data_IF_005096733091
#
_entry.id   IF_005096733091
#
_cell.length_a   1.000
_cell.length_b   1.000
_cell.length_c   1.000
_cell.angle_alpha   90.00
_cell.angle_beta   90.00
_cell.angle_gamma   90.00
#
_symmetry.space_group_name_H-M   'P 1'
#
loop_
_entity.id
_entity.type
_entity.pdbx_description
1 polymer ?
#
# COMPACT_ATOMS: atom_id res chain seq x y z
N UNK A 1 11.49 15.74 23.45
CA UNK A 1 10.52 14.55 22.20
C UNK A 1 11.04 13.32 23.25
N UNK A 2 9.72 12.70 23.35
CA UNK A 2 10.05 11.15 24.23
C UNK A 2 8.35 10.05 23.05
N UNK A 3 8.38 11.25 22.43
CA UNK A 3 7.30 10.30 21.63
C UNK A 3 8.44 9.14 20.38
N UNK A 4 9.62 8.92 20.50
CA UNK A 4 10.24 8.18 19.26
C UNK A 4 9.93 6.86 19.97
N UNK A 5 10.80 5.92 18.58
CA UNK A 5 10.65 4.51 19.25
C UNK A 5 9.56 4.00 17.50
N UNK A 6 9.36 2.06 18.46
CA UNK A 6 8.53 1.89 17.77
C UNK A 6 6.99 1.50 18.12
N UNK A 7 6.01 1.62 16.78
CA UNK A 7 4.44 1.06 17.46
C UNK A 7 3.91 -0.55 16.90
N UNK A 8 3.36 -0.96 17.08
CA UNK A 8 3.15 -1.86 16.31
C UNK A 8 1.53 -2.40 16.44
N UNK A 9 1.05 -2.70 15.34
CA UNK A 9 -0.53 -3.10 15.38
C UNK A 9 -1.12 -3.36 14.10
N UNK A 10 -1.96 -3.84 13.46
CA UNK A 10 -2.65 -4.93 12.32
C UNK A 10 -3.17 -4.02 11.64
N UNK A 11 -2.23 -4.30 10.11
CA UNK A 11 -2.76 -3.53 8.63
C UNK A 11 -3.51 -4.04 8.42
N UNK A 12 -5.14 -3.53 7.59
CA UNK A 12 -6.00 -4.40 6.89
C UNK A 12 -5.96 -3.89 5.65
N UNK A 13 -5.90 -4.18 4.40
CA UNK A 13 -6.69 -3.84 3.42
C UNK A 13 -7.53 -4.44 2.66
N UNK A 14 -8.99 -3.87 2.64
CA UNK A 14 -10.01 -4.68 1.81
C UNK A 14 -10.74 -4.14 0.79
N UNK A 15 -10.89 -5.17 -0.19
CA UNK A 15 -11.68 -4.05 -1.15
C UNK A 15 -13.34 -4.14 -1.10
N UNK A 16 -13.66 -3.15 -1.08
CA UNK A 16 -15.09 -2.91 -1.62
C UNK A 16 -15.10 -2.78 -2.85
N UNK A 17 -16.19 -3.62 -3.71
CA UNK A 17 -15.88 -3.45 -4.95
C UNK A 17 -14.53 -2.89 -5.70
N UNK A 18 -14.91 -1.99 -6.47
CA UNK A 18 -13.57 -1.19 -6.94
C UNK A 18 -12.55 -0.36 -6.07
N UNK A 19 -12.87 -0.71 -4.53
CA UNK A 19 -12.09 0.47 -4.09
C UNK A 19 -11.31 -0.22 -2.51
N UNK A 20 -10.08 -0.04 -2.33
CA UNK A 20 -8.98 -0.77 -1.69
C UNK A 20 -8.72 0.34 -0.62
N UNK A 21 -9.25 -0.46 0.29
CA UNK A 21 -9.33 0.82 1.88
C UNK A 21 -8.04 0.08 2.27
N UNK A 22 -7.90 1.11 3.16
CA UNK A 22 -6.55 0.51 4.25
C UNK A 22 -6.93 1.15 5.62
N UNK A 23 -6.43 0.17 6.52
CA UNK A 23 -6.67 0.44 8.52
C UNK A 23 -5.51 0.09 9.19
N UNK A 24 -4.55 1.02 9.34
CA UNK A 24 -3.67 1.17 10.70
C UNK A 24 -3.70 1.11 11.81
N UNK A 25 -3.66 0.37 12.71
CA UNK A 25 -4.26 -0.09 14.18
C UNK A 25 -2.78 0.75 14.57
N UNK A 26 -2.04 0.68 14.39
CA UNK A 26 -0.44 1.08 14.82
C UNK A 26 -0.31 1.91 15.01
N UNK A 27 -1.06 3.50 13.91
CA UNK A 27 -1.27 5.03 14.29
C UNK A 27 -2.86 5.43 14.35
N UNK A 28 -3.49 4.50 13.56
CA UNK A 28 -4.93 4.84 13.76
C UNK A 28 -5.55 5.64 12.91
N UNK A 29 -5.01 5.02 11.25
CA UNK A 29 -5.11 5.54 10.23
C UNK A 29 -5.89 4.91 8.96
N UNK A 30 -6.84 5.51 8.32
CA UNK A 30 -7.96 5.47 7.63
C UNK A 30 -7.78 5.65 6.28
N UNK A 31 -7.24 4.89 4.88
CA UNK A 31 -7.34 5.43 3.98
C UNK A 31 -8.12 4.71 2.39
N UNK A 32 -8.13 5.42 1.75
CA UNK A 32 -7.88 4.73 0.35
C UNK A 32 -6.78 4.50 -0.52
N UNK A 33 -6.21 3.12 -0.30
CA UNK A 33 -5.27 2.79 -0.81
C UNK A 33 -4.86 2.65 -2.21
N UNK A 34 -6.14 2.43 -3.18
CA UNK A 34 -6.26 2.64 -4.46
C UNK A 34 -7.53 2.05 -4.86
N UNK A 35 -7.64 1.87 -6.49
CA UNK A 35 -8.42 1.13 -6.88
C UNK A 35 -8.70 0.46 -8.21
N UNK A 36 -9.77 -0.48 -8.64
CA UNK A 36 -9.68 -1.44 -9.58
C UNK A 36 -9.79 -1.03 -10.60
N UNK A 37 -10.67 0.16 -10.69
CA UNK A 37 -11.21 0.86 -12.47
C UNK A 37 -10.43 2.89 -11.56
N UNK A 38 -10.65 3.77 -12.83
CA UNK A 38 -10.62 4.80 -12.60
C UNK A 38 -12.23 5.13 -11.88
N UNK A 39 -11.13 6.39 -10.74
CA UNK A 39 -11.89 6.68 -9.50
C UNK A 39 -13.36 6.72 -9.98
N UNK A 40 -13.74 8.16 -11.05
CA UNK A 40 -14.99 8.63 -11.37
C UNK A 40 -16.16 7.48 -11.28
N UNK A 41 -15.39 6.59 -11.96
CA UNK A 41 -16.39 5.29 -12.28
C UNK A 41 -16.50 3.42 -11.33
N UNK A 42 -15.38 3.94 -9.59
CA UNK A 42 -15.21 2.95 -9.20
C UNK A 42 -16.77 2.72 -8.21
N UNK A 43 -17.47 1.78 -8.60
CA UNK A 43 -18.57 0.99 -7.69
C UNK A 43 -18.15 0.21 -6.44
N UNK A 44 -18.44 0.64 -4.99
CA UNK A 44 -18.58 0.04 -4.08
C UNK A 44 -18.88 -1.44 -3.47
N UNK A 45 -20.23 -1.62 -4.58
CA UNK A 45 -21.24 -2.31 -3.95
C UNK A 45 -21.51 -4.08 -5.17
N UNK A 46 -20.38 -4.16 -5.52
CA UNK A 46 -20.14 -5.23 -6.79
C UNK A 46 -19.27 -6.32 -5.51
N UNK A 47 -19.37 -7.58 -5.96
CA UNK A 47 -18.04 -8.83 -5.24
C UNK A 47 -17.09 -9.43 -6.03
N UNK A 48 -16.77 -8.25 -7.47
CA UNK A 48 -16.27 -8.83 -8.37
C UNK A 48 -14.82 -8.93 -7.82
N UNK A 49 -13.87 -9.99 -8.46
CA UNK A 49 -12.26 -9.13 -8.11
C UNK A 49 -11.79 -7.95 -9.07
N UNK A 50 -10.95 -7.48 -8.54
CA UNK A 50 -10.21 -6.51 -8.90
C UNK A 50 -9.31 -6.99 -10.28
N UNK A 51 -9.26 -6.23 -11.46
CA UNK A 51 -8.42 -7.08 -12.86
C UNK A 51 -6.87 -5.87 -12.69
N UNK A 52 -7.22 -4.75 -11.86
CA UNK A 52 -5.87 -3.57 -11.66
C UNK A 52 -6.01 -3.12 -10.41
N UNK A 53 -5.20 -2.72 -9.94
CA UNK A 53 -5.26 -1.80 -8.63
C UNK A 53 -4.22 -0.04 -9.41
N UNK A 54 -5.17 0.70 -9.51
CA UNK A 54 -4.56 1.81 -9.81
C UNK A 54 -4.03 2.40 -8.19
N UNK A 55 -2.99 3.07 -8.10
CA UNK A 55 -2.29 3.84 -7.11
C UNK A 55 -1.95 5.36 -7.17
N UNK A 56 -2.87 5.81 -6.14
CA UNK A 56 -2.68 7.46 -6.58
C UNK A 56 -1.99 8.25 -5.80
N UNK A 57 -1.14 7.83 -4.27
CA UNK A 57 -0.44 8.27 -3.78
C UNK A 57 0.55 7.23 -3.32
N UNK A 58 1.65 7.41 -2.81
CA UNK A 58 2.86 6.55 -2.24
C UNK A 58 3.95 8.22 -0.78
N UNK A 59 4.54 6.93 -0.28
CA UNK A 59 5.03 8.06 0.70
C UNK A 59 6.44 7.66 1.00
N UNK A 60 7.22 8.10 1.88
CA UNK A 60 8.00 7.57 2.83
C UNK A 60 8.37 8.13 4.19
N UNK A 61 8.97 7.22 5.17
CA UNK A 61 9.17 7.60 6.35
C UNK A 61 10.40 8.04 6.70
N UNK A 62 10.70 8.99 7.23
CA UNK A 62 11.79 9.34 7.66
C UNK A 62 12.10 9.09 9.39
N UNK A 63 11.34 8.70 9.94
CA UNK A 63 11.14 8.40 11.32
C UNK A 63 11.52 7.08 11.75
N UNK A 64 11.26 6.39 10.42
CA UNK A 64 11.84 5.05 10.96
C UNK A 64 11.37 3.92 9.60
N UNK A 65 11.58 2.86 9.41
CA UNK A 65 11.30 1.77 8.72
C UNK A 65 10.02 1.17 8.93
N UNK A 66 9.18 0.77 7.73
CA UNK A 66 7.97 0.16 8.25
C UNK A 66 8.07 -1.43 7.52
N UNK A 67 7.75 -2.40 8.86
CA UNK A 67 7.72 -4.37 8.61
C UNK A 67 6.50 -4.39 8.21
N UNK A 68 6.07 -5.11 7.13
CA UNK A 68 4.48 -5.97 7.05
C UNK A 68 4.92 -7.16 6.87
N UNK A 69 4.39 -7.98 7.63
CA UNK A 69 4.15 -9.63 7.89
C UNK A 69 2.90 -10.26 7.30
N UNK A 70 2.53 -10.87 6.32
CA UNK A 70 1.20 -11.00 6.44
C UNK A 70 0.90 -12.47 7.14
N UNK A 71 -0.51 -12.22 8.16
CA UNK A 71 -1.30 -13.14 9.04
C UNK A 71 -2.41 -13.95 7.92
N UNK A 72 -2.71 -13.25 7.20
CA UNK A 72 -3.78 -14.72 6.04
C UNK A 72 -3.18 -15.43 5.45
N UNK A 73 -1.61 -14.87 4.85
CA UNK A 73 -1.02 -15.92 4.12
C UNK A 73 -1.33 -15.94 2.62
N UNK A 74 -2.05 -14.67 2.36
CA UNK A 74 -2.64 -14.58 0.61
C UNK A 74 -1.08 -13.63 0.07
N UNK A 75 -1.47 -13.85 -1.08
CA UNK A 75 -0.95 -12.99 -2.16
C UNK A 75 -1.11 -11.91 -2.22
N UNK A 76 0.11 -10.63 -2.37
CA UNK A 76 -0.14 -9.40 -2.16
C UNK A 76 1.37 -8.79 -2.92
N UNK A 77 1.12 -7.22 -3.07
CA UNK A 77 1.89 -6.25 -3.75
C UNK A 77 2.23 -5.28 -2.89
N UNK A 78 3.50 -5.08 -3.55
CA UNK A 78 4.28 -3.37 -2.84
C UNK A 78 4.86 -2.82 -3.79
N UNK A 79 4.35 -1.75 -4.22
CA UNK A 79 4.94 -0.59 -5.08
C UNK A 79 5.91 0.06 -4.15
N UNK A 80 7.38 0.14 -4.82
CA UNK A 80 8.56 0.97 -4.46
C UNK A 80 9.57 1.49 -5.12
N UNK A 81 9.90 2.72 -4.84
CA UNK A 81 10.38 2.93 -5.09
C UNK A 81 11.75 3.31 -4.50
N UNK A 82 13.30 4.09 -5.07
CA UNK A 82 14.50 4.09 -4.31
C UNK A 82 14.02 5.36 -3.65
N UNK A 83 15.23 5.45 -2.38
CA UNK A 83 15.22 6.70 -1.66
C UNK A 83 15.15 8.62 -2.48
N UNK A 84 15.22 9.30 -1.79
CA UNK A 84 15.22 10.59 -3.00
C UNK A 84 14.01 11.53 -2.83
N UNK A 85 14.38 13.33 -2.92
CA UNK A 85 13.22 13.81 -3.27
C UNK A 85 12.71 13.97 -4.31
N UNK A 86 12.84 13.59 -5.45
CA UNK A 86 12.52 13.84 -7.08
C UNK A 86 11.93 12.49 -7.27
N UNK A 87 11.17 11.90 -6.92
CA UNK A 87 10.53 10.70 -7.40
C UNK A 87 9.93 10.64 -8.26
N UNK A 88 10.00 9.69 -9.40
CA UNK A 88 8.56 10.07 -10.74
C UNK A 88 8.14 8.47 -10.49
N UNK A 89 6.37 8.65 -11.21
CA UNK A 89 5.85 7.55 -11.21
C UNK A 89 6.57 6.20 -11.82
N UNK A 90 8.00 6.90 -12.80
CA UNK A 90 8.02 5.45 -13.50
C UNK A 90 9.60 5.07 -12.97
N UNK A 91 9.71 5.53 -11.64
CA UNK A 91 10.93 4.86 -10.72
C UNK A 91 10.25 4.01 -10.07
N UNK A 92 8.90 4.09 -9.57
CA UNK A 92 8.44 2.84 -9.10
C UNK A 92 8.16 1.36 -10.07
N UNK A 93 8.71 0.24 -9.06
CA UNK A 93 8.46 -1.31 -9.62
C UNK A 93 7.33 -1.72 -8.52
N UNK A 94 6.96 -2.79 -8.56
CA UNK A 94 5.61 -3.59 -8.04
C UNK A 94 6.55 -4.71 -7.65
N UNK A 95 6.59 -5.08 -6.87
CA UNK A 95 7.45 -6.64 -5.79
C UNK A 95 6.16 -7.33 -5.72
N UNK A 96 5.89 -8.58 -5.95
CA UNK A 96 4.87 -9.69 -4.88
C UNK A 96 5.42 -10.38 -5.03
N UNK A 97 4.30 -10.66 -3.47
CA UNK A 97 4.52 -11.82 -2.77
C UNK A 97 3.68 -12.87 -2.58
N UNK A 98 3.96 -13.89 -2.34
CA UNK A 98 3.13 -15.23 -2.43
C UNK A 98 2.31 -15.55 -1.03
N UNK A 99 2.38 -14.48 0.22
CA UNK A 99 1.73 -14.15 1.19
C UNK A 99 2.62 -15.48 2.33
N UNK A 100 3.75 -15.91 2.25
CA UNK A 100 4.29 -16.37 3.04
C UNK A 100 6.00 -15.44 3.83
N UNK A 101 5.80 -14.52 3.11
CA UNK A 101 7.04 -13.61 3.39
C UNK A 101 6.31 -12.13 3.43
N UNK A 102 6.70 -12.04 4.91
CA UNK A 102 6.73 -10.01 4.50
C UNK A 102 7.95 -9.46 4.41
N UNK A 103 8.17 -8.21 4.33
CA UNK A 103 9.20 -7.05 4.00
C UNK A 103 9.39 -6.52 5.13
N UNK A 104 10.77 -5.88 5.28
CA UNK A 104 11.21 -4.46 6.46
C UNK A 104 11.71 -3.35 4.66
N UNK A 105 10.57 -2.32 5.08
CA UNK A 105 10.89 -1.57 4.09
C UNK A 105 11.64 -0.01 4.78
N UNK A 106 13.14 -0.02 4.21
CA UNK A 106 13.81 0.82 5.07
C UNK A 106 13.32 2.54 4.92
N UNK A 107 14.03 3.06 6.21
CA UNK A 107 13.71 4.23 6.51
C UNK A 107 13.87 5.37 5.01
N UNK A 108 12.96 5.89 4.56
CA UNK A 108 12.94 6.91 3.47
C UNK A 108 13.15 6.03 2.10
N UNK A 109 12.26 5.18 2.11
CA UNK A 109 12.40 4.09 0.66
C UNK A 109 10.82 4.85 0.87
N UNK A 110 10.56 4.83 -1.13
CA UNK A 110 9.19 5.08 -1.12
C UNK A 110 8.40 4.21 -0.91
N UNK A 111 7.10 4.18 -1.06
CA UNK A 111 6.20 2.66 -0.93
C UNK A 111 4.66 3.31 -0.58
N UNK A 112 3.67 2.44 -1.17
CA UNK A 112 2.67 2.88 -0.19
C UNK A 112 2.32 2.08 0.76
N UNK A 113 1.79 0.93 0.48
CA UNK A 113 2.02 0.05 2.20
C UNK A 113 1.54 -1.55 1.01
N UNK A 114 1.37 -2.34 1.84
CA UNK A 114 1.01 -3.94 1.71
C UNK A 114 -0.08 -3.80 1.16
N UNK A 115 -0.04 -4.29 -0.44
CA UNK A 115 -1.70 -3.71 -1.03
C UNK A 115 -2.11 -5.43 -1.08
N UNK A 116 -3.43 -6.02 -1.43
CA UNK A 116 -3.91 -6.79 -1.45
C UNK A 116 -4.54 -7.18 -2.47
N UNK A 117 -4.45 -8.51 -3.38
CA UNK A 117 -4.84 -8.38 -4.57
C UNK A 117 -6.62 -9.08 -4.56
N UNK A 118 -7.12 -9.18 -4.05
CA UNK A 118 -8.12 -9.50 -3.70
C UNK A 118 -8.94 -9.62 -2.23
N UNK A 119 -10.23 -9.48 -1.98
CA UNK A 119 -10.88 -9.08 -0.85
C UNK A 119 -10.82 -8.85 0.59
N UNK A 120 -10.54 -9.05 1.69
CA UNK A 120 -9.63 -8.82 2.77
C UNK A 120 -8.62 -9.39 3.27
N UNK A 121 -6.92 -8.86 3.81
CA UNK A 121 -6.16 -9.38 3.67
C UNK A 121 -5.47 -8.54 4.81
N UNK A 122 -5.12 -9.22 5.67
CA UNK A 122 -4.43 -8.64 7.17
C UNK A 122 -2.55 -8.69 7.65
N UNK A 123 -1.99 -7.83 8.39
CA UNK A 123 -0.96 -7.83 7.88
C UNK A 123 -0.33 -7.50 9.52
N UNK A 124 0.86 -8.00 9.76
CA UNK A 124 1.43 -7.62 11.21
C UNK A 124 1.85 -6.07 10.79
N UNK A 125 1.71 -5.19 11.54
CA UNK A 125 2.49 -3.95 11.11
C UNK A 125 3.64 -3.46 12.20
N UNK A 126 4.57 -2.99 11.96
CA UNK A 126 5.50 -2.37 12.95
C UNK A 126 6.35 -1.32 12.22
N UNK A 127 6.41 -0.27 12.48
CA UNK A 127 6.82 1.36 12.43
C UNK A 127 7.47 2.27 13.12
N UNK A 128 7.63 3.33 12.92
CA UNK A 128 7.75 4.48 13.79
C UNK A 128 6.59 4.61 14.48
N UNK A 129 6.81 5.12 15.48
CA UNK A 129 5.28 5.74 16.34
C UNK A 129 5.21 6.85 16.38
N UNK A 130 5.89 7.81 15.78
CA UNK A 130 5.56 9.23 15.16
C UNK A 130 5.48 9.43 13.96
N UNK A 131 5.15 8.62 13.37
CA UNK A 131 4.69 8.12 11.30
C UNK A 131 4.81 9.45 10.44
N UNK A 132 5.94 10.00 10.57
CA UNK A 132 6.70 11.53 10.18
C UNK A 132 6.34 10.87 8.66
N UNK A 133 5.83 11.79 7.51
CA UNK A 133 5.64 11.37 6.05
C UNK A 133 6.30 11.82 5.18
N UNK A 134 6.29 11.90 4.05
CA UNK A 134 6.92 12.64 3.08
C UNK A 134 5.74 12.38 1.94
N UNK A 135 4.70 13.08 1.22
CA UNK A 135 4.01 12.28 0.55
C UNK A 135 4.13 12.13 -1.17
N UNK A 136 3.51 11.51 -2.27
CA UNK A 136 3.06 12.73 -3.06
C UNK A 136 1.77 11.85 -3.75
N UNK A 137 1.44 12.82 -4.16
CA UNK A 137 -0.03 12.52 -4.95
C UNK A 137 0.20 12.64 -6.64
N UNK A 138 -0.31 11.51 -6.85
CA UNK A 138 0.26 11.39 -8.46
C UNK A 138 -0.62 12.00 -9.54
N UNK A 139 -2.31 11.98 -9.35
CA UNK A 139 -2.64 12.69 -9.77
C UNK A 139 -2.66 14.27 -9.97
N UNK A 140 -2.25 15.10 -8.87
CA UNK A 140 -1.93 16.65 -8.27
C UNK A 140 -0.61 16.83 -8.99
N UNK A 141 0.11 15.96 -9.10
CA UNK A 141 2.13 16.42 -9.43
C UNK A 141 1.68 15.51 -10.70
N UNK A 142 1.58 14.54 -11.14
CA UNK A 142 1.78 14.45 -12.67
C UNK A 142 0.95 13.62 -13.67
N UNK A 143 -0.88 14.20 -13.22
CA UNK A 143 -1.56 13.30 -13.71
C UNK A 143 -1.76 12.53 -14.25
N UNK A 144 -1.83 11.61 -13.22
CA UNK A 144 -1.38 10.18 -13.85
C UNK A 144 -1.97 9.11 -12.27
N UNK A 145 -2.35 7.53 -12.69
CA UNK A 145 -2.00 6.79 -11.91
C UNK A 145 -1.18 5.98 -12.24
N UNK A 146 -0.11 5.12 -10.85
CA UNK A 146 0.16 4.08 -10.91
C UNK A 146 -0.43 2.62 -11.19
N UNK A 147 -0.22 2.03 -12.65
CA UNK A 147 -1.16 0.75 -12.97
C UNK A 147 -0.19 -0.90 -12.15
N UNK A 148 -0.69 -1.59 -11.52
CA UNK A 148 -0.24 -2.54 -11.42
C UNK A 148 -1.75 -4.19 -11.67
N UNK A 149 -1.33 -4.38 -12.68
CA UNK A 149 -1.72 -5.44 -13.60
C UNK A 149 -2.18 -6.36 -12.54
N UNK A 150 -3.22 -7.21 -11.98
CA UNK A 150 -3.16 -8.19 -11.34
C UNK A 150 -3.89 -9.40 -11.63
N UNK A 151 -4.53 -9.68 -13.32
CA UNK A 151 -4.43 -10.32 -13.78
C UNK A 151 -3.44 -11.79 -13.97
N UNK A 152 -1.66 -10.90 -13.63
CA UNK A 152 -1.49 -12.15 -14.00
C UNK A 152 -0.70 -13.04 -12.30
N UNK A 153 -1.61 -12.42 -11.50
CA UNK A 153 -1.76 -13.15 -10.21
C UNK A 153 -2.88 -13.73 -9.53
N UNK A 154 -4.42 -13.78 -10.49
CA UNK A 154 -5.33 -14.36 -10.41
C UNK A 154 -4.94 -16.26 -10.29
N UNK A 155 -5.33 -17.09 -9.67
CA UNK A 155 -5.26 -18.43 -10.20
C UNK A 155 -6.41 -18.77 -11.50
N UNK A 156 -5.44 -19.09 -12.36
CA UNK A 156 -6.15 -19.86 -13.40
C UNK A 156 -7.23 -20.42 -13.43
#
# INVERSE_FOLDING_TARGET
>A
GDEGGTTEGLFICEWKGDILYGRNSAVGGHYILGYGLEPGQADEHHTRDPKTLLVWHANYHPDGGQCFFPETKKPFVVPLALPGDDVKPEDFVCFHFSGHKGLYIHPNVWHEGALGISGEQRFFDKQGAVHARISVDFVREFNCLLEVSLKQFSPV
#
